data_IF_493629932162
#
_entry.id   IF_493629932162
#
_cell.length_a   1.000
_cell.length_b   1.000
_cell.length_c   1.000
_cell.angle_alpha   90.00
_cell.angle_beta   90.00
_cell.angle_gamma   90.00
#
_symmetry.space_group_name_H-M   'P 1'
#
loop_
_entity.id
_entity.type
_entity.pdbx_description
1 polymer ?
#
# COMPACT_ATOMS: atom_id res chain seq x y z
N UNK A 1 14.64 26.27 0.53
CA UNK A 1 13.08 25.58 -0.14
C UNK A 1 13.97 23.79 0.18
N UNK A 2 13.42 23.49 1.48
CA UNK A 2 13.72 22.43 2.30
C UNK A 2 13.13 21.25 1.67
N UNK A 3 13.57 20.34 1.29
CA UNK A 3 12.69 18.87 0.58
C UNK A 3 12.13 18.43 1.82
N UNK A 4 11.23 18.69 1.84
CA UNK A 4 10.09 17.81 2.96
C UNK A 4 10.28 16.22 2.66
N UNK A 5 11.43 15.73 2.89
CA UNK A 5 11.50 14.32 2.86
C UNK A 5 11.49 13.49 4.14
N UNK A 6 10.43 12.50 4.21
CA UNK A 6 10.31 12.16 5.25
C UNK A 6 11.20 11.20 5.86
N UNK A 7 11.78 11.32 7.36
CA UNK A 7 13.28 10.29 7.22
C UNK A 7 13.45 8.84 7.28
N UNK A 8 13.86 8.21 6.15
CA UNK A 8 13.90 6.68 5.71
C UNK A 8 13.77 5.73 6.97
N UNK A 9 14.04 6.26 7.85
CA UNK A 9 13.47 5.28 9.17
C UNK A 9 12.47 5.22 9.84
N UNK A 10 11.65 6.44 9.92
CA UNK A 10 10.26 6.43 9.94
C UNK A 10 9.17 5.64 8.92
N UNK A 11 9.53 6.09 8.29
CA UNK A 11 8.47 5.18 7.00
C UNK A 11 8.62 3.44 6.78
N UNK A 12 9.79 2.97 7.27
CA UNK A 12 10.27 1.52 7.72
C UNK A 12 9.59 1.29 8.63
N UNK A 13 9.65 2.52 9.96
CA UNK A 13 9.08 1.56 11.30
C UNK A 13 7.29 1.50 10.84
N UNK A 14 6.93 2.66 10.35
CA UNK A 14 5.51 2.55 9.85
C UNK A 14 4.88 1.07 9.20
N UNK A 15 5.47 1.11 7.81
CA UNK A 15 5.74 -0.50 7.51
C UNK A 15 5.91 -1.89 8.59
N UNK A 16 6.82 -1.68 9.24
CA UNK A 16 7.39 -2.86 10.05
C UNK A 16 6.24 -3.03 11.58
N UNK A 17 5.33 -2.07 12.01
CA UNK A 17 4.63 -1.71 12.82
C UNK A 17 3.05 -2.58 12.37
N UNK A 18 2.76 -2.48 11.01
CA UNK A 18 1.77 -2.84 10.40
C UNK A 18 1.88 -4.15 10.03
N UNK A 19 3.46 -4.53 9.76
CA UNK A 19 3.65 -5.96 9.29
C UNK A 19 3.41 -6.76 10.12
N UNK A 20 4.11 -6.27 11.60
CA UNK A 20 4.19 -7.13 12.79
C UNK A 20 2.34 -7.23 13.28
N UNK A 21 1.66 -6.43 13.19
CA UNK A 21 0.19 -6.30 13.68
C UNK A 21 -0.36 -7.53 12.57
N UNK A 22 -0.07 -7.67 11.00
CA UNK A 22 -0.49 -8.87 10.59
C UNK A 22 0.11 -10.13 11.11
N UNK A 23 1.21 -10.41 11.22
CA UNK A 23 1.76 -11.20 11.66
C UNK A 23 1.28 -12.13 12.98
N UNK A 24 0.86 -11.06 13.87
CA UNK A 24 0.42 -11.54 15.00
C UNK A 24 -0.80 -11.84 14.98
N UNK A 25 -2.27 -11.71 14.11
CA UNK A 25 -3.20 -11.90 13.53
C UNK A 25 -3.17 -13.27 12.79
N UNK A 26 -1.99 -14.03 12.17
CA UNK A 26 -2.17 -15.04 11.31
C UNK A 26 -1.42 -15.96 11.74
N UNK A 27 -2.03 -17.72 11.49
CA UNK A 27 -1.52 -18.09 12.21
C UNK A 27 -0.51 -19.21 10.96
N UNK A 28 0.09 -18.88 10.54
CA UNK A 28 1.80 -19.29 9.65
C UNK A 28 2.12 -18.12 9.16
N UNK A 29 3.16 -18.51 8.98
CA UNK A 29 4.43 -17.48 8.83
C UNK A 29 4.29 -16.57 7.68
N UNK A 30 4.39 -15.55 7.93
CA UNK A 30 4.20 -14.50 6.85
C UNK A 30 5.68 -14.90 5.57
N UNK A 31 5.14 -14.82 4.46
CA UNK A 31 5.64 -15.23 2.88
C UNK A 31 5.08 -14.49 1.97
N UNK A 32 5.43 -13.75 1.51
CA UNK A 32 5.55 -12.52 0.43
C UNK A 32 5.15 -13.39 -1.54
N UNK A 33 4.22 -13.30 -1.78
CA UNK A 33 3.59 -14.00 -2.77
C UNK A 33 4.88 -13.71 -3.40
N UNK A 34 5.36 -14.87 -4.30
CA UNK A 34 6.28 -14.62 -5.25
C UNK A 34 7.79 -14.94 -4.62
N UNK A 35 7.55 -15.06 -2.96
CA UNK A 35 9.13 -15.21 -2.39
C UNK A 35 10.35 -16.42 -3.56
N UNK A 36 11.44 -15.69 -2.97
CA UNK A 36 12.60 -16.36 -4.35
C UNK A 36 12.27 -15.89 -5.60
N UNK A 37 11.67 -14.98 -5.93
CA UNK A 37 11.55 -14.51 -7.32
C UNK A 37 13.07 -13.38 -7.19
N UNK A 38 13.28 -13.86 -8.57
CA UNK A 38 14.31 -12.39 -8.94
C UNK A 38 14.45 -11.08 -8.87
N UNK A 39 14.99 -10.89 -8.43
CA UNK A 39 14.56 -8.97 -8.14
C UNK A 39 14.84 -8.04 -9.48
N UNK A 40 13.99 -7.21 -9.27
CA UNK A 40 14.08 -6.05 -10.96
C UNK A 40 15.23 -5.61 -10.95
N UNK A 41 16.30 -5.19 -11.86
CA UNK A 41 17.00 -4.40 -11.74
C UNK A 41 16.43 -2.74 -11.31
N UNK A 42 17.59 -2.11 -10.70
CA UNK A 42 17.10 -0.59 -9.99
C UNK A 42 16.23 0.32 -11.17
N UNK A 43 17.00 0.15 -12.16
CA UNK A 43 16.45 1.16 -13.01
C UNK A 43 14.99 0.81 -13.43
N UNK A 44 14.14 -0.49 -13.77
CA UNK A 44 12.90 -0.59 -13.99
C UNK A 44 11.98 -1.02 -12.30
N UNK A 45 12.69 -1.10 -11.28
CA UNK A 45 12.28 -1.15 -10.06
C UNK A 45 11.70 0.76 -10.07
N UNK A 46 12.32 1.54 -10.27
CA UNK A 46 12.49 2.95 -10.10
C UNK A 46 11.62 3.27 -10.91
N UNK A 47 10.99 2.85 -12.13
CA UNK A 47 10.36 3.14 -13.41
C UNK A 47 8.86 2.55 -12.18
N UNK A 48 8.60 1.71 -12.05
CA UNK A 48 7.30 0.53 -11.53
C UNK A 48 6.77 1.63 -10.07
N UNK A 49 7.74 1.95 -9.36
CA UNK A 49 8.06 2.79 -8.45
C UNK A 49 6.84 4.23 -8.71
N UNK A 50 7.60 4.65 -9.70
CA UNK A 50 7.36 6.14 -10.23
C UNK A 50 5.77 6.11 -10.66
N UNK A 51 5.63 4.88 -11.39
CA UNK A 51 4.11 4.72 -11.67
C UNK A 51 2.88 4.44 -10.65
N UNK A 52 3.33 3.74 -9.83
CA UNK A 52 2.77 3.86 -8.62
C UNK A 52 2.19 5.19 -7.51
N UNK A 53 3.37 5.84 -7.62
CA UNK A 53 3.43 6.98 -7.41
C UNK A 53 2.27 8.06 -8.03
N UNK A 54 2.41 8.10 -9.08
CA UNK A 54 1.19 8.65 -10.06
C UNK A 54 0.35 7.94 -9.79
N UNK A 55 -0.26 6.96 -9.69
CA UNK A 55 -1.49 6.24 -9.24
C UNK A 55 -2.14 6.83 -8.19
N UNK A 56 -1.25 6.73 -7.00
CA UNK A 56 -1.51 7.18 -5.86
C UNK A 56 -1.92 9.00 -6.05
N UNK A 57 -1.45 9.57 -6.05
CA UNK A 57 -1.73 10.86 -6.70
C UNK A 57 -2.61 11.59 -7.33
N UNK A 58 -3.02 10.52 -8.33
CA UNK A 58 -4.12 10.75 -9.29
C UNK A 58 -5.42 10.26 -8.45
N UNK A 59 -5.45 8.92 -7.86
CA UNK A 59 -6.11 8.40 -7.40
C UNK A 59 -7.11 9.60 -5.94
N UNK A 60 -6.11 9.74 -5.43
CA UNK A 60 -5.89 10.48 -3.84
C UNK A 60 -6.92 12.06 -4.54
N UNK A 61 -6.44 12.78 -5.70
CA UNK A 61 -6.67 13.72 -5.76
C UNK A 61 -8.43 13.08 -6.32
N UNK A 62 -8.25 13.01 -7.16
CA UNK A 62 -9.71 12.52 -7.47
C UNK A 62 -10.79 12.51 -6.68
N UNK A 63 -10.48 12.23 -5.28
CA UNK A 63 -11.79 11.99 -4.11
C UNK A 63 -11.78 12.59 -3.13
N UNK A 64 -10.50 14.01 -3.46
CA UNK A 64 -10.41 15.31 -2.98
C UNK A 64 -11.09 16.17 -4.03
N UNK A 65 -11.66 15.82 -4.91
CA UNK A 65 -12.71 16.45 -5.61
C UNK A 65 -14.10 16.45 -5.73
N UNK A 66 -14.31 15.25 -5.44
CA UNK A 66 -15.83 14.62 -6.02
C UNK A 66 -16.84 14.93 -4.83
N UNK A 67 -16.32 14.80 -3.42
CA UNK A 67 -17.32 15.28 -2.36
C UNK A 67 -18.39 14.20 -1.94
N UNK A 68 -18.33 13.25 -3.01
CA UNK A 68 -19.66 12.48 -2.86
C UNK A 68 -19.22 10.78 -1.77
N UNK A 69 -19.93 11.55 -1.21
CA UNK A 69 -20.52 10.13 0.00
C UNK A 69 -19.68 9.62 1.04
N UNK A 70 -19.53 10.41 1.61
CA UNK A 70 -20.03 9.49 3.20
C UNK A 70 -21.09 8.67 3.29
N UNK A 71 -21.30 7.25 2.67
CA UNK A 71 -21.94 6.77 2.72
C UNK A 71 -21.69 5.19 4.02
N UNK A 72 -22.73 5.90 5.30
CA UNK A 72 -22.95 5.47 6.45
C UNK A 72 -22.46 4.34 6.65
N UNK A 73 -20.60 3.78 7.09
CA UNK A 73 -20.15 2.72 7.21
C UNK A 73 -18.43 3.47 6.79
N UNK A 74 -17.91 4.37 6.38
CA UNK A 74 -16.49 4.97 6.11
C UNK A 74 -16.54 5.12 4.77
N UNK A 75 -14.79 5.69 4.25
CA UNK A 75 -14.79 4.90 3.14
C UNK A 75 -13.75 4.07 2.71
N UNK A 76 -14.56 3.31 1.95
CA UNK A 76 -13.64 2.24 1.58
C UNK A 76 -12.42 2.54 0.65
N UNK A 77 -11.41 2.26 1.30
CA UNK A 77 -9.93 2.71 0.75
C UNK A 77 -10.20 1.69 -0.68
N UNK A 78 -10.18 0.59 -1.08
CA UNK A 78 -10.21 -0.11 -2.38
C UNK A 78 -11.16 0.61 -3.31
N UNK A 79 -12.10 1.37 -2.78
CA UNK A 79 -12.93 1.88 -4.20
C UNK A 79 -12.59 3.43 -4.41
N UNK A 80 -11.53 3.88 -3.27
CA UNK A 80 -10.84 5.13 -3.70
C UNK A 80 -9.58 4.72 -4.78
N UNK A 81 -9.00 3.69 -4.45
CA UNK A 81 -7.41 3.16 -5.03
C UNK A 81 -7.65 1.90 -6.15
N UNK A 82 -8.62 1.95 -7.07
CA UNK A 82 -9.22 0.62 -8.09
C UNK A 82 -7.56 0.40 -8.66
N UNK A 83 -7.40 1.64 -9.47
CA UNK A 83 -5.97 1.67 -10.02
C UNK A 83 -4.60 0.85 -9.80
N UNK A 84 -4.46 1.90 -8.44
CA UNK A 84 -3.56 1.83 -7.80
C UNK A 84 -3.05 -0.01 -7.03
N UNK A 85 -4.69 -0.62 -6.19
CA UNK A 85 -4.66 -1.85 -5.81
C UNK A 85 -4.49 -3.00 -7.40
N UNK A 86 -4.49 -2.97 -8.66
CA UNK A 86 -4.66 -3.48 -9.69
C UNK A 86 -3.64 -3.52 -9.74
N UNK A 87 -2.25 -2.21 -9.90
CA UNK A 87 -1.09 -2.57 -10.20
C UNK A 87 -0.44 -3.32 -9.27
N UNK A 88 -0.62 -2.90 -7.85
CA UNK A 88 -0.44 -3.91 -7.04
C UNK A 88 -0.19 -5.52 -7.28
N UNK A 89 -1.64 -6.15 -7.10
CA UNK A 89 -1.93 -7.28 -8.16
C UNK A 89 -0.87 -7.49 -8.91
N UNK A 90 -1.16 -6.89 -9.88
CA UNK A 90 -0.25 -7.27 -11.18
C UNK A 90 0.88 -7.43 -11.24
N UNK A 91 1.74 -6.92 -10.27
CA UNK A 91 2.94 -7.31 -9.73
C UNK A 91 3.17 -8.65 -8.98
N UNK A 92 2.40 -9.10 -8.26
CA UNK A 92 2.64 -9.82 -8.01
C UNK A 92 1.26 -11.30 -8.92
N UNK A 93 1.37 -11.60 -9.61
CA UNK A 93 0.69 -12.53 -10.40
C UNK A 93 2.05 -13.81 -10.34
N UNK A 94 1.41 -14.74 -10.02
CA UNK A 94 2.35 -16.07 -9.63
C UNK A 94 1.96 -17.22 -10.85
N UNK A 95 0.61 -17.04 -11.59
CA UNK A 95 0.00 -17.73 -12.41
C UNK A 95 -0.39 -16.98 -13.45
N UNK A 96 -0.38 -17.51 -14.84
CA UNK A 96 -0.61 -17.17 -15.95
C UNK A 96 -1.20 -18.28 -16.75
N UNK A 97 -2.43 -18.16 -17.74
CA UNK A 97 -2.97 -18.86 -18.44
C UNK A 97 -2.06 -19.61 -18.84
N UNK A 98 -2.51 -21.16 -19.35
CA UNK A 98 -1.31 -21.91 -20.31
C UNK A 98 -1.01 -21.24 -21.35
N UNK A 99 -2.04 -20.71 -22.30
CA UNK A 99 -1.56 -20.00 -23.73
C UNK A 99 -0.88 -19.14 -23.34
N UNK A 100 -0.41 -18.62 -22.30
CA UNK A 100 0.58 -17.25 -22.45
C UNK A 100 1.43 -17.15 -22.82
N UNK A 101 1.91 -15.89 -23.62
CA UNK A 101 2.80 -15.82 -24.54
C UNK A 101 4.76 -15.78 -23.74
N UNK A 102 3.70 -14.93 -22.14
CA UNK A 102 5.10 -14.91 -21.27
C UNK A 102 4.78 -15.39 -19.65
N UNK A 103 5.93 -16.35 -18.51
CA UNK A 103 5.27 -16.67 -17.48
C UNK A 103 5.21 -15.65 -16.79
N UNK A 104 4.44 -15.86 -15.62
CA UNK A 104 4.08 -15.37 -14.48
C UNK A 104 5.48 -14.87 -13.33
N UNK A 105 5.75 -13.26 -13.17
CA UNK A 105 6.72 -12.76 -12.93
C UNK A 105 6.15 -12.14 -12.00
N UNK A 106 6.57 -12.97 -10.36
CA UNK A 106 6.36 -11.22 -9.46
C UNK A 106 7.45 -10.74 -9.19
N UNK A 107 7.37 -9.42 -8.96
CA UNK A 107 7.71 -8.48 -7.98
C UNK A 107 7.40 -7.78 -6.71
N UNK A 108 7.70 -8.80 -5.62
CA UNK A 108 7.62 -8.48 -4.38
C UNK A 108 8.11 -7.28 -3.80
N UNK A 109 9.61 -7.25 -4.04
CA UNK A 109 10.66 -6.13 -4.09
C UNK A 109 10.15 -4.56 -4.48
N UNK A 110 9.54 -4.91 -5.82
CA UNK A 110 8.61 -3.35 -5.95
C UNK A 110 7.57 -3.04 -5.33
N UNK A 111 6.82 -3.92 -5.45
CA UNK A 111 5.98 -3.92 -3.49
C UNK A 111 6.44 -3.69 -2.30
N UNK A 112 7.09 -4.05 -1.89
CA UNK A 112 8.35 -3.55 -0.88
C UNK A 112 8.55 -2.13 -0.96
N UNK A 113 9.05 -1.67 -2.75
CA UNK A 113 9.17 -0.17 -2.68
C UNK A 113 8.18 1.13 -2.04
N UNK A 114 7.06 0.36 -2.68
CA UNK A 114 5.97 1.06 -2.49
C UNK A 114 5.40 1.02 -0.94
N UNK A 115 5.34 0.50 -0.43
CA UNK A 115 4.92 0.11 1.12
C UNK A 115 5.78 1.29 2.05
N UNK A 116 7.21 1.55 1.34
CA UNK A 116 8.22 2.40 2.28
C UNK A 116 7.43 3.76 1.74
N UNK A 117 7.60 4.16 0.36
CA UNK A 117 6.69 4.88 -0.43
C UNK A 117 5.56 5.49 0.38
N UNK A 118 4.04 4.47 0.70
CA UNK A 118 3.27 5.00 1.72
C UNK A 118 3.60 4.97 2.81
N UNK A 119 4.30 4.96 3.83
CA UNK A 119 4.99 4.90 4.85
C UNK A 119 5.48 6.18 4.64
N UNK A 120 6.31 6.87 3.96
CA UNK A 120 6.90 8.27 3.94
C UNK A 120 5.56 9.12 3.80
N UNK A 121 4.78 8.25 2.74
CA UNK A 121 3.47 9.03 2.77
C UNK A 121 2.56 9.82 3.68
N UNK A 122 2.55 9.20 4.62
CA UNK A 122 1.89 8.82 5.99
C UNK A 122 2.34 9.86 6.80
N UNK A 123 4.31 9.26 7.26
CA UNK A 123 4.72 10.33 7.78
C UNK A 123 4.69 11.13 7.44
N UNK A 124 4.70 12.11 6.67
CA UNK A 124 4.47 13.54 5.96
C UNK A 124 2.91 14.10 6.19
N UNK A 125 2.10 13.62 6.17
CA UNK A 125 0.37 13.97 6.57
C UNK A 125 0.74 13.86 8.13
N UNK A 126 1.36 12.88 8.90
CA UNK A 126 1.31 13.13 10.35
C UNK A 126 2.35 14.20 10.72
N UNK A 127 3.12 14.74 10.01
CA UNK A 127 3.64 15.91 10.61
C UNK A 127 2.99 16.94 10.04
N UNK A 128 2.41 17.17 9.06
CA UNK A 128 1.32 17.88 8.90
C UNK A 128 0.81 18.67 9.26
N UNK A 129 -0.35 17.83 10.03
CA UNK A 129 -0.90 17.88 11.43
C UNK A 129 -0.21 17.97 12.60
N UNK A 130 0.93 17.72 13.05
CA UNK A 130 1.61 17.97 14.07
C UNK A 130 1.92 19.31 14.18
N UNK A 131 2.26 20.33 12.82
CA UNK A 131 2.26 21.35 12.66
C UNK A 131 1.41 22.24 12.61
N UNK A 132 -0.15 21.92 13.26
CA UNK A 132 -1.26 22.27 12.83
C UNK A 132 -1.96 22.67 11.52
N UNK A 133 -1.39 21.95 10.63
CA UNK A 133 -2.07 22.41 9.29
C UNK A 133 -3.67 20.86 9.33
N UNK A 134 -3.98 21.51 10.14
CA UNK A 134 -5.50 20.44 10.83
C UNK A 134 -6.65 20.73 9.41
N UNK A 135 -6.51 20.31 8.23
CA UNK A 135 -7.28 20.49 7.13
C UNK A 135 -7.95 18.96 7.10
N UNK A 136 -9.72 19.03 7.01
CA UNK A 136 -10.32 17.42 6.95
C UNK A 136 -9.50 16.22 5.70
N UNK A 137 -8.63 16.80 4.91
CA UNK A 137 -7.77 16.73 3.49
C UNK A 137 -6.66 15.92 4.04
N UNK A 138 -6.05 17.26 5.02
CA UNK A 138 -4.75 15.92 5.73
C UNK A 138 -5.22 14.96 6.04
N UNK A 139 -5.98 14.70 7.53
CA UNK A 139 -6.57 13.68 8.34
C UNK A 139 -6.78 12.63 7.21
N UNK A 140 -7.94 13.06 6.54
CA UNK A 140 -8.10 11.99 5.25
C UNK A 140 -7.26 11.26 4.42
N UNK A 141 -6.27 11.74 4.48
CA UNK A 141 -5.44 11.13 3.38
C UNK A 141 -4.20 10.98 3.70
N UNK A 142 -4.06 10.81 5.16
CA UNK A 142 -3.30 10.40 6.34
C UNK A 142 -4.13 8.47 6.53
N UNK A 143 -5.31 9.10 6.78
CA UNK A 143 -6.25 7.59 7.14
C UNK A 143 -6.32 6.68 5.89
N UNK A 144 -6.44 7.30 4.43
CA UNK A 144 -6.73 6.65 3.30
C UNK A 144 -5.01 5.55 3.28
N UNK A 145 -3.88 6.92 3.27
CA UNK A 145 -2.69 6.11 3.23
C UNK A 145 -2.45 5.03 3.83
N UNK A 146 -3.09 4.75 5.51
CA UNK A 146 -2.57 4.17 6.49
C UNK A 146 -3.08 2.71 6.10
N UNK A 147 -4.54 3.15 5.52
CA UNK A 147 -5.67 1.44 5.22
C UNK A 147 -4.74 1.02 3.77
N UNK A 148 -4.57 2.12 3.48
CA UNK A 148 -3.78 1.03 1.56
C UNK A 148 -2.94 1.06 1.66
N UNK A 149 -1.96 0.88 3.17
CA UNK A 149 -0.74 0.14 3.32
C UNK A 149 -1.46 -0.82 3.51
N UNK A 150 -1.96 -1.25 4.27
CA UNK A 150 -2.44 -2.32 4.94
C UNK A 150 -2.83 -3.49 3.98
N UNK A 151 -3.65 -3.40 2.63
CA UNK A 151 -4.09 -3.31 1.53
C UNK A 151 -2.91 -3.94 0.80
N UNK A 152 -2.13 -3.51 0.57
CA UNK A 152 -0.95 -3.34 0.03
C UNK A 152 -0.22 -4.65 0.22
N UNK A 153 0.04 -4.83 1.94
CA UNK A 153 0.78 -5.94 2.72
C UNK A 153 -0.34 -7.04 2.30
N UNK A 154 -1.80 -6.76 2.64
CA UNK A 154 -2.39 -8.46 2.59
C UNK A 154 -2.05 -8.46 1.10
N UNK A 155 -2.14 -8.27 0.22
CA UNK A 155 -1.93 -8.47 -1.18
C UNK A 155 -0.47 -9.46 -1.40
N UNK A 156 0.76 -8.47 -0.95
CA UNK A 156 2.22 -8.91 -0.41
C UNK A 156 2.33 -10.43 0.22
N UNK A 157 1.38 -10.63 1.00
CA UNK A 157 1.65 -12.16 1.65
C UNK A 157 0.15 -12.59 1.54
N UNK A 158 -0.69 -12.24 0.39
CA UNK A 158 -1.81 -13.55 -0.39
C UNK A 158 -2.45 -13.69 1.18
N UNK A 159 -2.89 -12.62 1.90
CA UNK A 159 -3.86 -12.64 3.00
C UNK A 159 -5.32 -12.84 2.53
N UNK A 160 -6.16 -13.98 2.90
CA UNK A 160 -7.89 -14.17 2.38
C UNK A 160 -8.46 -13.16 3.27
N UNK A 161 -9.60 -12.81 2.77
CA UNK A 161 -10.42 -12.51 4.07
C UNK A 161 -10.62 -12.93 4.72
N UNK A 162 -10.51 -13.95 4.79
CA UNK A 162 -11.07 -15.19 6.03
C UNK A 162 -9.96 -14.54 7.09
N UNK A 163 -8.85 -14.68 7.22
CA UNK A 163 -7.91 -14.62 7.95
C UNK A 163 -7.47 -13.12 8.56
N UNK A 164 -8.54 -12.11 7.36
CA UNK A 164 -8.56 -10.79 7.93
C UNK A 164 -9.18 -10.53 9.28
N UNK A 165 -10.33 -11.23 8.83
CA UNK A 165 -11.60 -11.64 9.53
C UNK A 165 -11.02 -11.98 10.91
N UNK A 166 -10.76 -13.15 11.07
CA UNK A 166 -10.02 -13.46 12.31
C UNK A 166 -8.88 -12.53 12.74
N UNK A 167 -7.96 -11.88 12.07
CA UNK A 167 -7.57 -10.45 13.29
C UNK A 167 -8.03 -9.97 13.77
N UNK A 168 -8.82 -9.25 13.10
CA UNK A 168 -9.93 -8.42 13.88
C UNK A 168 -11.07 -8.68 14.72
N UNK A 169 -10.99 -9.89 14.77
CA UNK A 169 -11.73 -10.82 16.05
C UNK A 169 -11.04 -10.73 17.40
N UNK A 170 -9.74 -10.56 17.31
CA UNK A 170 -8.66 -10.24 17.90
C UNK A 170 -8.11 -9.45 18.60
N UNK A 171 -8.39 -8.33 18.19
CA UNK A 171 -8.06 -6.98 18.45
C UNK A 171 -9.31 -6.15 19.19
#
# INVERSE_FOLDING_TARGET
MSNNTAEPGMAQAFVEVRRARIRDGISRDLQPVGAGAEPLGAEKAAYLLKEAEELFWNELSWEELTDEEAIGGGHFTELVFPGFLAFVEGLLVERVPDDSLAPARPHPDVVELILVFLGERHVLFSRELEQGVDSERVVWARAMTAQLADLVLSRLYGISAEELEETEAQA
#
